data_IF_775914236558
#
_entry.id   IF_775914236558
#
_cell.length_a   1.000
_cell.length_b   1.000
_cell.length_c   1.000
_cell.angle_alpha   90.00
_cell.angle_beta   90.00
_cell.angle_gamma   90.00
#
_symmetry.space_group_name_H-M   'P 1'
#
loop_
_entity.id
_entity.type
_entity.pdbx_description
1 polymer ?
#
# COMPACT_ATOMS: atom_id res chain seq x y z
N UNK A 1 -11.39 6.31 -19.29
CA UNK A 1 -11.98 7.08 -18.31
C UNK A 1 -11.47 8.23 -19.15
N UNK A 2 -12.01 9.66 -19.58
CA UNK A 2 -10.99 10.75 -20.06
C UNK A 2 -10.14 11.38 -18.80
N UNK A 3 -9.08 11.55 -18.71
CA UNK A 3 -8.53 11.88 -17.71
C UNK A 3 -8.29 13.71 -17.92
N UNK A 4 -9.07 14.31 -16.63
CA UNK A 4 -9.23 15.83 -16.91
C UNK A 4 -7.88 16.41 -16.60
N UNK A 5 -7.55 17.21 -17.20
CA UNK A 5 -6.54 17.85 -17.56
C UNK A 5 -6.33 18.63 -15.90
N UNK A 6 -5.19 18.67 -15.42
CA UNK A 6 -4.58 19.56 -13.87
C UNK A 6 -4.70 20.69 -13.97
N UNK A 7 -3.98 21.10 -14.95
CA UNK A 7 -3.02 22.24 -15.29
C UNK A 7 -3.06 22.83 -16.93
N UNK A 8 -3.55 23.44 -17.48
CA UNK A 8 -3.78 23.46 -18.77
C UNK A 8 -2.62 23.70 -19.91
N UNK A 9 -1.18 24.41 -18.99
CA UNK A 9 -0.09 24.05 -19.60
C UNK A 9 0.86 22.55 -19.45
N UNK A 10 0.23 22.02 -18.57
CA UNK A 10 0.68 20.84 -18.42
C UNK A 10 -0.30 19.56 -18.66
N UNK A 11 0.13 19.24 -19.80
CA UNK A 11 -0.70 18.17 -20.76
C UNK A 11 -0.60 16.52 -20.32
N UNK A 12 0.59 16.20 -19.49
CA UNK A 12 0.95 15.28 -19.04
C UNK A 12 0.75 15.17 -17.35
N UNK A 13 0.50 16.54 -17.01
CA UNK A 13 -0.05 15.93 -14.98
C UNK A 13 -0.68 15.49 -14.85
N UNK A 14 -0.87 14.85 -14.43
CA UNK A 14 -2.38 13.86 -13.56
C UNK A 14 -2.48 13.43 -12.19
N UNK A 15 -1.56 13.84 -11.61
CA UNK A 15 -1.48 13.69 -10.62
C UNK A 15 -2.03 14.71 -9.61
N UNK A 16 -3.06 14.83 -8.78
CA UNK A 16 -3.77 15.56 -8.09
C UNK A 16 -4.78 15.40 -6.62
N UNK A 17 -5.18 15.95 -6.00
CA UNK A 17 -5.89 16.29 -4.89
C UNK A 17 -7.04 16.44 -4.15
N UNK A 18 -8.17 16.04 -4.10
CA UNK A 18 -9.58 15.95 -3.82
C UNK A 18 -9.68 16.17 -2.00
N UNK A 19 -10.43 17.30 -1.80
CA UNK A 19 -10.54 17.86 -0.49
C UNK A 19 -12.20 17.71 -0.24
N UNK A 20 -12.39 16.49 0.50
CA UNK A 20 -13.94 15.81 0.95
C UNK A 20 -14.24 16.62 2.24
N UNK A 21 -14.62 17.75 2.06
CA UNK A 21 -14.26 18.54 3.66
C UNK A 21 -13.73 18.24 4.51
N UNK A 22 -13.45 18.41 6.01
CA UNK A 22 -12.50 18.08 6.93
C UNK A 22 -12.18 16.27 7.54
N UNK A 23 -13.18 15.69 6.30
CA UNK A 23 -13.12 14.39 6.36
C UNK A 23 -11.99 13.44 5.72
N UNK A 24 -11.50 13.39 4.30
CA UNK A 24 -10.57 12.93 3.59
C UNK A 24 -9.77 13.88 3.10
N UNK A 25 -9.04 13.99 2.59
CA UNK A 25 -7.94 14.34 1.80
C UNK A 25 -7.54 12.87 0.80
N UNK A 26 -7.90 13.20 -0.36
CA UNK A 26 -7.69 11.99 -1.87
C UNK A 26 -6.46 12.42 -2.75
N UNK A 27 -5.29 12.22 -2.78
CA UNK A 27 -3.98 12.81 -3.36
C UNK A 27 -3.95 11.68 -4.15
N UNK A 28 -4.31 11.61 -5.45
CA UNK A 28 -3.93 10.88 -6.50
C UNK A 28 -2.72 10.67 -7.25
N UNK A 29 -1.31 10.16 -7.12
CA UNK A 29 -0.20 10.30 -7.53
C UNK A 29 -0.28 9.65 -9.09
N UNK A 30 1.28 9.86 -9.71
CA UNK A 30 1.45 8.99 -10.67
C UNK A 30 2.86 8.76 -10.57
N UNK A 31 3.16 7.20 -10.60
CA UNK A 31 4.07 6.77 -10.35
C UNK A 31 4.71 5.90 -11.45
N UNK A 32 4.40 6.28 -13.21
CA UNK A 32 4.44 5.53 -14.15
C UNK A 32 4.87 6.28 -15.33
N UNK A 33 4.39 7.93 -15.47
CA UNK A 33 4.24 8.53 -16.83
C UNK A 33 5.35 9.81 -16.28
N UNK A 34 4.96 10.78 -15.74
CA UNK A 34 5.73 11.98 -15.75
C UNK A 34 7.18 11.96 -15.57
N UNK A 35 7.70 11.76 -14.44
CA UNK A 35 9.29 11.93 -14.04
C UNK A 35 9.87 11.06 -13.46
N UNK A 36 9.63 9.68 -13.16
CA UNK A 36 9.39 8.75 -13.23
C UNK A 36 11.28 7.91 -13.95
N UNK A 37 11.94 7.99 -12.75
CA UNK A 37 13.62 7.59 -13.21
C UNK A 37 13.22 6.11 -13.43
N UNK A 38 14.89 5.70 -14.27
CA UNK A 38 14.90 4.42 -14.80
C UNK A 38 13.83 3.05 -13.86
N UNK A 39 13.39 2.47 -14.68
CA UNK A 39 12.46 1.23 -14.05
C UNK A 39 12.92 -0.05 -13.98
N UNK A 40 12.81 -1.14 -13.31
CA UNK A 40 13.28 -2.40 -13.85
C UNK A 40 12.16 -3.04 -14.82
N UNK A 41 12.78 -3.92 -16.09
CA UNK A 41 11.99 -4.08 -17.07
C UNK A 41 12.82 -5.47 -17.54
N UNK A 42 13.21 -6.09 -16.67
CA UNK A 42 13.54 -7.49 -16.66
C UNK A 42 15.20 -8.02 -16.96
N UNK A 43 15.36 -7.38 -18.15
CA UNK A 43 16.88 -7.11 -18.26
C UNK A 43 17.89 -6.50 -17.67
N UNK A 44 17.39 -5.19 -16.33
CA UNK A 44 18.14 -4.59 -16.01
C UNK A 44 18.49 -4.51 -14.48
N UNK A 45 17.57 -5.59 -13.99
CA UNK A 45 16.67 -5.26 -12.65
C UNK A 45 18.18 -5.62 -12.14
N UNK A 46 19.14 -6.35 -12.08
CA UNK A 46 20.77 -5.88 -10.91
C UNK A 46 20.94 -4.64 -11.15
N UNK A 47 20.95 -4.13 -12.26
CA UNK A 47 21.53 -2.45 -12.40
C UNK A 47 20.11 -1.88 -11.49
N UNK A 48 19.29 -2.03 -11.49
CA UNK A 48 18.20 -1.13 -10.99
C UNK A 48 18.40 -1.33 -9.37
N UNK A 49 18.87 -2.55 -9.14
CA UNK A 49 18.92 -3.09 -7.50
C UNK A 49 19.98 -2.11 -6.98
N UNK A 50 21.43 -1.70 -7.75
CA UNK A 50 22.24 -1.09 -7.39
C UNK A 50 22.52 0.51 -7.31
N UNK A 51 20.95 0.70 -7.97
CA UNK A 51 20.71 2.27 -7.54
C UNK A 51 20.01 2.75 -6.71
N UNK A 52 18.65 1.84 -6.33
CA UNK A 52 17.44 1.83 -5.47
C UNK A 52 17.92 2.92 -4.50
N UNK A 53 18.84 2.23 -3.97
CA UNK A 53 19.24 3.37 -2.13
C UNK A 53 20.44 4.53 -3.14
N UNK A 54 20.30 5.22 -4.36
CA UNK A 54 20.88 6.32 -4.15
C UNK A 54 20.01 7.81 -3.68
N UNK A 55 20.67 8.35 -3.13
CA UNK A 55 19.82 9.98 -2.66
C UNK A 55 18.93 10.66 -3.58
N UNK A 56 19.48 10.30 -4.98
CA UNK A 56 18.46 11.10 -5.80
C UNK A 56 17.53 10.67 -6.25
N UNK A 57 17.25 9.16 -6.36
CA UNK A 57 16.14 8.27 -6.76
C UNK A 57 15.08 8.43 -6.78
N UNK A 58 14.12 9.01 -7.71
CA UNK A 58 12.97 9.45 -7.55
C UNK A 58 12.30 8.78 -8.71
N UNK A 59 10.77 7.90 -7.85
CA UNK A 59 9.83 7.57 -8.54
C UNK A 59 9.01 8.66 -8.93
N UNK A 60 8.69 9.80 -7.77
CA UNK A 60 7.70 10.80 -8.72
C UNK A 60 8.06 11.63 -9.35
N UNK A 61 9.29 12.10 -8.93
CA UNK A 61 10.20 12.97 -9.49
C UNK A 61 10.14 14.62 -8.65
N UNK A 62 11.02 15.69 -8.46
CA UNK A 62 11.10 16.52 -7.51
C UNK A 62 9.52 17.30 -7.42
N UNK A 63 8.70 17.79 -8.86
CA UNK A 63 8.19 18.19 -8.69
C UNK A 63 6.56 17.69 -7.99
N UNK A 64 6.38 16.68 -7.76
CA UNK A 64 5.52 15.90 -7.63
C UNK A 64 5.44 15.40 -6.30
N UNK A 65 6.73 15.34 -6.24
CA UNK A 65 7.36 15.10 -4.18
C UNK A 65 7.30 16.53 -3.86
N UNK A 66 7.47 17.46 -3.91
CA UNK A 66 7.25 18.79 -3.55
C UNK A 66 5.69 18.74 -3.13
N UNK A 67 5.37 19.05 -4.33
CA UNK A 67 3.14 19.07 -4.24
C UNK A 67 2.85 18.05 -3.41
N UNK A 68 3.00 16.95 -3.25
CA UNK A 68 2.71 15.81 -2.63
C UNK A 68 3.14 15.73 -0.92
N UNK A 69 4.12 16.40 -0.46
CA UNK A 69 4.83 16.88 0.78
C UNK A 69 3.74 17.92 1.03
N UNK A 70 3.84 18.67 0.24
CA UNK A 70 2.78 19.99 0.93
C UNK A 70 1.14 19.95 0.80
N UNK A 71 1.31 18.87 -0.09
CA UNK A 71 -0.36 18.54 0.03
C UNK A 71 -0.91 17.58 1.23
N UNK A 72 0.04 17.15 1.63
CA UNK A 72 0.17 16.02 2.96
C UNK A 72 0.28 16.98 4.62
N UNK A 73 1.50 18.09 4.63
CA UNK A 73 1.36 18.61 5.57
C UNK A 73 -0.03 20.34 5.72
N UNK A 74 -0.70 20.47 4.30
CA UNK A 74 -1.51 20.97 4.26
C UNK A 74 -2.69 20.24 4.90
N UNK A 75 -2.92 19.50 4.40
CA UNK A 75 -4.12 18.62 5.10
C UNK A 75 -3.99 18.84 6.59
N UNK A 76 -2.93 18.23 6.98
CA UNK A 76 -2.65 18.53 8.63
C UNK A 76 -3.21 19.68 8.89
N UNK A 77 -2.58 20.63 8.57
CA UNK A 77 -2.68 22.15 9.19
C UNK A 77 -4.00 22.23 8.83
N UNK A 78 -4.96 21.98 7.96
CA UNK A 78 -6.44 22.20 7.73
C UNK A 78 -7.14 21.03 8.76
N UNK A 79 -6.82 20.44 9.68
CA UNK A 79 -7.44 19.44 10.07
C UNK A 79 -8.21 18.43 10.23
N UNK A 80 -7.65 18.16 8.42
CA UNK A 80 -8.21 16.87 8.02
C UNK A 80 -8.40 15.60 8.51
N UNK A 81 -9.21 15.10 8.99
CA UNK A 81 -8.97 13.56 9.59
C UNK A 81 -7.95 12.82 8.63
N UNK A 82 -8.21 11.98 7.21
CA UNK A 82 -7.58 11.11 6.61
C UNK A 82 -7.05 11.60 5.76
N UNK A 83 -5.94 11.03 5.20
CA UNK A 83 -4.82 11.38 4.08
C UNK A 83 -4.67 10.18 3.43
N UNK A 84 -5.80 9.86 2.24
CA UNK A 84 -5.94 8.75 1.22
C UNK A 84 -4.90 9.04 0.43
N UNK A 85 -3.81 8.23 0.05
CA UNK A 85 -2.90 8.21 -1.14
C UNK A 85 -3.26 7.25 -2.14
N UNK A 86 -4.17 7.67 -3.18
CA UNK A 86 -3.84 6.59 -4.25
C UNK A 86 -2.89 7.01 -5.40
N UNK A 87 -2.25 5.28 -5.38
CA UNK A 87 -1.29 5.28 -6.49
C UNK A 87 -1.46 3.76 -6.96
N UNK A 88 -0.25 3.33 -8.35
CA UNK A 88 -0.17 2.28 -8.83
C UNK A 88 0.18 0.97 -8.48
N UNK A 89 1.58 1.12 -7.76
CA UNK A 89 2.69 0.38 -6.92
C UNK A 89 2.00 -0.22 -5.74
N UNK A 90 2.61 -1.44 -5.39
CA UNK A 90 3.08 -1.77 -3.64
C UNK A 90 4.33 -0.91 -2.95
N UNK A 91 3.19 -0.06 -1.70
CA UNK A 91 4.90 0.62 -0.92
C UNK A 91 5.38 -0.31 -0.73
N UNK A 92 5.57 -0.86 0.45
CA UNK A 92 5.47 -1.79 1.91
C UNK A 92 6.41 -2.76 0.54
N UNK A 93 7.55 -2.55 1.37
CA UNK A 93 9.20 -3.19 1.46
C UNK A 93 8.15 -4.99 1.61
N UNK A 94 8.26 -5.99 0.72
CA UNK A 94 7.49 -7.22 0.92
C UNK A 94 8.58 -8.13 1.35
N UNK A 95 9.48 -8.28 1.44
CA UNK A 95 10.93 -8.60 1.83
C UNK A 95 11.96 -8.60 2.14
N UNK A 96 13.22 -8.90 3.46
CA UNK A 96 14.08 -8.12 4.10
C UNK A 96 15.12 -7.61 3.00
N UNK A 97 15.05 -8.21 1.17
CA UNK A 97 16.09 -7.70 0.72
C UNK A 97 15.81 -6.82 0.00
N UNK A 98 14.31 -5.96 0.15
CA UNK A 98 13.93 -5.09 -0.66
C UNK A 98 13.92 -4.94 -2.33
N UNK A 99 14.11 -6.37 -2.32
CA UNK A 99 14.42 -6.74 -3.89
C UNK A 99 13.16 -7.97 -4.30
N UNK A 100 12.28 -7.09 -3.92
CA UNK A 100 10.96 -8.45 -4.33
C UNK A 100 10.20 -7.72 -6.00
N UNK A 101 9.94 -6.30 -5.92
CA UNK A 101 9.50 -5.89 -7.68
C UNK A 101 10.51 -4.89 -7.43
N UNK A 102 11.40 -4.61 -7.78
CA UNK A 102 11.97 -3.50 -8.24
C UNK A 102 11.45 -2.29 -9.70
N UNK A 103 9.96 -3.02 -10.16
CA UNK A 103 8.80 -2.16 -10.95
C UNK A 103 8.56 -1.31 -10.14
N UNK A 104 8.30 -1.77 -8.70
CA UNK A 104 7.60 -1.07 -7.76
C UNK A 104 8.76 -0.40 -6.78
N UNK A 105 8.09 0.06 -5.30
CA UNK A 105 9.34 0.88 -4.61
C UNK A 105 10.43 0.62 -4.05
N UNK A 106 10.28 -0.71 -3.92
CA UNK A 106 11.44 -1.60 -4.07
C UNK A 106 12.78 -1.61 -4.70
N UNK A 107 12.43 -0.53 -6.08
CA UNK A 107 13.18 0.29 -6.33
C UNK A 107 13.93 1.59 -7.16
N UNK A 108 13.25 2.15 -5.77
CA UNK A 108 12.88 3.35 -5.30
C UNK A 108 13.58 3.76 -4.04
N UNK A 109 14.03 2.99 -3.56
CA UNK A 109 14.20 2.93 -1.72
C UNK A 109 14.50 4.40 -0.73
N UNK A 110 15.35 4.78 -1.34
CA UNK A 110 15.84 6.55 -1.35
C UNK A 110 13.90 7.02 -1.47
N UNK A 111 13.72 6.87 -2.40
CA UNK A 111 11.99 8.19 -2.89
C UNK A 111 11.32 7.46 -1.27
N UNK A 112 11.25 6.53 -1.13
CA UNK A 112 10.01 5.62 0.01
C UNK A 112 10.62 6.15 1.38
N UNK A 113 12.22 6.19 1.48
CA UNK A 113 12.32 6.47 2.91
C UNK A 113 11.91 8.11 3.09
N UNK A 114 12.41 8.96 1.97
CA UNK A 114 11.65 10.24 2.19
C UNK A 114 10.32 10.63 2.32
N UNK A 115 9.20 9.93 1.68
CA UNK A 115 8.01 9.49 2.14
C UNK A 115 7.82 9.20 3.46
N UNK A 116 8.14 8.42 4.05
CA UNK A 116 8.51 7.83 5.60
C UNK A 116 8.75 8.69 6.35
N UNK A 117 9.83 9.56 5.80
CA UNK A 117 10.41 10.45 6.83
C UNK A 117 9.95 11.64 7.08
N UNK A 118 9.07 11.98 5.78
CA UNK A 118 8.24 13.64 5.94
C UNK A 118 7.15 13.16 6.50
N UNK A 119 6.09 12.14 6.65
CA UNK A 119 5.72 11.79 7.38
C UNK A 119 5.70 11.22 8.82
N UNK A 120 6.91 10.92 9.47
CA UNK A 120 7.28 10.99 10.57
C UNK A 120 8.17 12.27 11.43
N UNK A 121 8.76 12.52 10.67
CA UNK A 121 9.01 14.26 11.23
C UNK A 121 8.03 14.98 11.40
N UNK A 122 7.23 15.37 10.65
CA UNK A 122 6.20 16.53 10.07
C UNK A 122 4.84 16.02 11.51
N UNK A 123 4.99 14.73 11.63
CA UNK A 123 4.05 13.77 12.64
C UNK A 123 2.66 13.56 11.78
N UNK A 124 2.04 13.67 10.52
CA UNK A 124 1.46 13.43 9.83
C UNK A 124 0.89 12.31 10.11
N UNK A 125 -0.53 11.39 10.99
CA UNK A 125 -1.42 10.82 11.11
C UNK A 125 -2.37 10.58 10.17
N UNK A 126 -3.36 9.29 10.30
CA UNK A 126 -3.95 8.70 9.74
C UNK A 126 -3.92 8.77 7.80
N UNK A 127 -2.41 8.23 7.97
CA UNK A 127 -2.61 8.02 6.18
C UNK A 127 -2.61 6.72 6.02
N UNK A 128 -3.17 6.83 4.59
CA UNK A 128 -3.74 5.24 3.77
C UNK A 128 -2.70 5.46 2.64
N UNK A 129 -2.03 4.22 2.25
CA UNK A 129 -1.73 4.29 0.65
C UNK A 129 -2.49 3.14 -0.03
N UNK A 130 -2.62 3.70 -0.98
CA UNK A 130 -3.99 2.46 -1.34
C UNK A 130 -2.84 2.31 -3.01
N UNK A 131 -2.84 0.76 -3.49
CA UNK A 131 -1.90 0.31 -4.30
C UNK A 131 -2.80 -1.10 -4.68
N UNK A 132 -2.21 -0.97 -6.05
CA UNK A 132 -2.76 -2.29 -7.20
C UNK A 132 -1.66 -3.15 -7.70
N UNK A 133 -1.60 -3.06 -9.21
CA UNK A 133 -0.80 -3.74 -10.11
C UNK A 133 -0.03 -4.98 -9.33
N UNK A 134 0.02 -5.82 -8.65
CA UNK A 134 1.07 -7.30 -7.99
C UNK A 134 -0.06 -8.05 -8.47
N UNK A 135 -1.39 -7.92 -8.70
CA UNK A 135 -2.33 -8.94 -8.77
C UNK A 135 -2.30 -9.89 -7.59
N UNK A 136 -2.10 -9.23 -6.25
CA UNK A 136 -2.28 -10.39 -5.30
C UNK A 136 -3.03 -8.82 -4.08
N UNK A 137 -3.62 -9.28 -2.81
CA UNK A 137 -3.99 -8.55 -2.14
C UNK A 137 -2.86 -8.38 -0.51
N UNK A 138 -2.61 -7.28 -0.28
CA UNK A 138 -1.66 -7.31 0.86
C UNK A 138 -2.11 -5.74 1.81
N UNK A 139 -1.96 -6.07 2.95
CA UNK A 139 -2.33 -5.01 3.95
C UNK A 139 -1.07 -5.32 5.22
N UNK A 140 -0.70 -3.94 5.09
CA UNK A 140 0.58 -3.59 6.14
C UNK A 140 0.38 -2.50 6.88
N UNK A 141 0.81 -2.23 8.04
CA UNK A 141 1.19 -1.26 8.62
C UNK A 141 2.19 -0.64 8.08
N UNK A 142 2.65 0.78 8.45
CA UNK A 142 3.78 1.42 7.63
C UNK A 142 4.68 1.83 8.46
N UNK A 143 5.73 0.84 8.19
CA UNK A 143 7.18 1.45 9.05
C UNK A 143 8.35 1.74 7.96
N UNK A 144 9.59 2.03 8.81
CA UNK A 144 10.43 2.24 7.77
C UNK A 144 11.06 0.50 7.75
N UNK A 145 11.18 0.83 6.01
CA UNK A 145 11.41 -0.77 5.84
C UNK A 145 12.73 -1.65 6.72
N UNK A 146 12.12 -3.12 7.75
CA UNK A 146 13.17 -3.40 8.37
C UNK A 146 13.22 -2.91 9.57
N UNK A 147 12.59 -1.96 10.30
CA UNK A 147 12.97 -1.50 11.35
C UNK A 147 12.15 -2.82 12.69
N UNK A 148 13.14 -3.05 13.37
CA UNK A 148 13.17 -3.93 14.34
C UNK A 148 13.01 -2.84 15.89
N UNK A 149 13.27 -2.03 15.70
CA UNK A 149 13.50 -0.92 16.72
C UNK A 149 12.64 0.25 17.55
N UNK A 150 11.89 0.41 16.36
CA UNK A 150 11.15 1.46 16.79
C UNK A 150 9.51 0.88 16.39
N UNK A 151 9.92 0.34 15.21
CA UNK A 151 8.12 -0.87 15.20
C UNK A 151 8.36 -2.06 15.54
N UNK A 152 6.83 -2.29 16.71
CA UNK A 152 6.87 -3.65 16.95
C UNK A 152 5.18 -4.36 15.72
N UNK A 153 5.77 -5.12 15.24
CA UNK A 153 4.89 -6.01 14.50
C UNK A 153 4.05 -6.80 15.06
N UNK A 154 3.42 -7.02 16.57
CA UNK A 154 2.37 -7.94 17.15
C UNK A 154 1.74 -6.42 17.56
N UNK A 155 2.48 -5.36 18.25
CA UNK A 155 1.44 -4.64 18.75
C UNK A 155 0.84 -3.44 17.98
N UNK A 156 1.21 -2.79 17.05
CA UNK A 156 1.50 -1.99 15.85
C UNK A 156 1.84 -0.98 16.40
N UNK A 157 2.86 -0.90 17.32
CA UNK A 157 3.28 0.74 17.55
C UNK A 157 4.72 0.76 17.15
N UNK A 158 4.80 2.29 16.71
CA UNK A 158 5.96 2.92 16.05
C UNK A 158 5.05 3.33 14.71
N UNK A 159 4.33 2.46 13.95
CA UNK A 159 3.60 2.58 12.65
C UNK A 159 3.14 3.87 12.10
N UNK A 160 3.81 4.42 11.40
CA UNK A 160 3.37 5.86 10.35
C UNK A 160 2.15 5.62 9.85
N UNK A 161 1.25 4.68 9.24
CA UNK A 161 0.37 4.89 8.48
C UNK A 161 0.03 2.91 8.45
N UNK A 162 -1.21 3.03 7.18
CA UNK A 162 -1.49 1.59 6.61
C UNK A 162 -1.13 1.91 5.12
N UNK A 163 -1.08 0.38 4.66
CA UNK A 163 -0.72 0.62 3.44
C UNK A 163 -2.34 -0.69 3.43
N UNK A 164 -3.22 -0.26 1.99
CA UNK A 164 -4.44 -1.64 1.44
C UNK A 164 -3.72 -1.97 0.14
N UNK A 165 -3.63 -2.32 -0.20
CA UNK A 165 -2.66 -2.60 -1.77
C UNK A 165 -4.24 -4.14 -2.09
N UNK A 166 -4.37 -3.90 -3.25
CA UNK A 166 -5.67 -4.68 -3.71
C UNK A 166 -5.00 -5.59 -5.04
N UNK A 167 -5.88 -7.00 -5.28
CA UNK A 167 -5.49 -7.86 -6.35
C UNK A 167 -6.47 -7.23 -7.35
N UNK A 168 -6.03 -7.63 -8.65
CA UNK A 168 -6.46 -7.47 -9.81
C UNK A 168 -8.23 -7.56 -10.16
N UNK A 169 -8.89 -7.39 -10.86
CA UNK A 169 -9.84 -7.77 -11.36
C UNK A 169 -10.30 -9.03 -11.82
N UNK A 170 -9.90 -9.18 -12.92
CA UNK A 170 -9.41 -10.53 -13.82
C UNK A 170 -7.68 -11.08 -13.75
N UNK A 171 -6.79 -9.98 -14.32
CA UNK A 171 -5.50 -10.51 -13.98
C UNK A 171 -5.22 -11.58 -13.60
N UNK A 172 -4.24 -12.59 -14.24
CA UNK A 172 -3.82 -13.70 -13.14
C UNK A 172 -2.54 -12.81 -12.61
N UNK A 173 -2.00 -13.55 -11.40
CA UNK A 173 -0.86 -13.07 -10.32
C UNK A 173 0.00 -15.09 -10.75
N UNK A 174 1.38 -14.32 -10.35
CA UNK A 174 2.19 -15.46 -9.79
C UNK A 174 2.07 -16.55 -8.43
N UNK A 175 1.19 -16.24 -7.71
CA UNK A 175 0.23 -16.50 -7.13
C UNK A 175 -0.80 -17.45 -7.01
N UNK A 176 -1.16 -17.12 -8.34
CA UNK A 176 -2.74 -17.87 -8.91
C UNK A 176 -2.59 -19.10 -9.23
N UNK A 177 -3.45 -20.18 -9.44
CA UNK A 177 -3.22 -21.36 -9.94
C UNK A 177 -4.08 -22.44 -8.73
N UNK A 178 -3.10 -22.74 -7.43
CA UNK A 178 -4.02 -23.86 -6.30
C UNK A 178 -3.57 -22.63 -5.48
N UNK A 179 -5.43 -22.44 -4.13
CA UNK A 179 -5.34 -21.80 -3.32
C UNK A 179 -4.14 -22.47 -2.35
N UNK A 180 -4.22 -24.01 -2.36
CA UNK A 180 -3.16 -24.22 -0.94
C UNK A 180 -1.64 -23.56 -1.04
N UNK A 181 -1.33 -23.58 -2.28
CA UNK A 181 0.08 -23.26 -2.89
C UNK A 181 0.15 -21.44 -2.21
N UNK A 182 -0.97 -20.72 -3.04
CA UNK A 182 -1.59 -19.50 -2.55
C UNK A 182 -1.05 -18.82 -1.36
N UNK A 183 -1.57 -19.59 -0.35
CA UNK A 183 -1.77 -19.70 0.97
C UNK A 183 -0.39 -20.02 1.72
N UNK A 184 0.49 -21.17 0.90
CA UNK A 184 1.98 -21.60 1.37
C UNK A 184 2.36 -20.25 1.38
N UNK A 185 2.63 -19.82 0.13
CA UNK A 185 3.61 -18.51 0.00
C UNK A 185 3.14 -17.18 0.78
N UNK A 186 1.71 -17.20 0.91
CA UNK A 186 1.62 -15.71 1.56
C UNK A 186 1.89 -15.98 3.26
N UNK A 187 2.11 -17.24 3.58
CA UNK A 187 2.15 -17.21 4.81
C UNK A 187 4.03 -17.32 5.03
N UNK A 188 4.65 -16.87 4.10
CA UNK A 188 6.42 -17.08 3.91
C UNK A 188 6.31 -15.50 4.13
N UNK A 189 5.84 -14.79 3.13
CA UNK A 189 5.89 -13.28 2.94
C UNK A 189 4.99 -12.69 4.43
N UNK A 190 4.46 -13.33 5.28
CA UNK A 190 3.63 -12.44 6.51
C UNK A 190 4.21 -13.03 7.50
N UNK A 191 5.33 -13.98 7.58
CA UNK A 191 6.53 -14.00 8.52
C UNK A 191 7.54 -13.24 9.05
N UNK A 192 7.21 -12.94 10.17
CA UNK A 192 7.52 -11.75 10.84
C UNK A 192 9.58 -12.11 11.08
N UNK A 193 10.13 -13.12 10.32
CA UNK A 193 11.43 -13.51 10.29
C UNK A 193 11.43 -13.30 8.41
N UNK A 194 10.68 -12.55 7.43
CA UNK A 194 10.52 -12.52 6.40
C UNK A 194 9.88 -11.12 5.73
N UNK A 195 9.35 -10.80 6.94
CA UNK A 195 8.71 -8.89 6.80
C UNK A 195 7.78 -8.74 7.87
N UNK A 196 8.70 -7.40 8.62
CA UNK A 196 7.67 -6.87 9.85
C UNK A 196 6.69 -6.32 9.80
N UNK A 197 6.09 -5.43 8.35
CA UNK A 197 5.43 -4.46 8.13
C UNK A 197 4.23 -5.18 8.09
N UNK A 198 4.05 -6.17 6.69
CA UNK A 198 3.43 -6.94 5.99
C UNK A 198 2.49 -7.91 7.26
N UNK A 199 1.02 -7.72 7.45
CA UNK A 199 0.31 -8.01 8.28
C UNK A 199 -0.97 -9.18 7.53
N UNK A 200 -1.05 -9.05 6.64
CA UNK A 200 -1.81 -9.76 6.22
C UNK A 200 -1.67 -9.78 4.30
N UNK A 201 -1.76 -11.46 3.67
CA UNK A 201 -1.37 -11.25 2.25
C UNK A 201 -2.66 -12.16 1.42
N UNK A 202 -2.78 -12.21 0.59
CA UNK A 202 -3.75 -13.31 -0.06
C UNK A 202 -3.45 -13.13 -1.48
N UNK A 203 -3.00 -14.33 -2.16
CA UNK A 203 -2.83 -13.96 -3.78
C UNK A 203 -3.40 -14.88 -4.94
N UNK A 204 -4.61 -15.65 -4.30
CA UNK A 204 -5.36 -16.28 -4.86
C UNK A 204 -6.51 -15.87 -5.24
N UNK A 205 -7.46 -14.99 -4.89
CA UNK A 205 -8.72 -14.12 -5.23
C UNK A 205 -8.31 -13.07 -6.36
N UNK A 206 -9.25 -12.95 -7.46
CA UNK A 206 -9.27 -11.86 -7.70
C UNK A 206 -10.47 -11.22 -6.81
N UNK A 207 -10.42 -9.78 -7.68
CA UNK A 207 -12.11 -9.21 -6.87
C UNK A 207 -11.15 -7.44 -6.58
N UNK A 208 -11.78 -7.23 -5.32
CA UNK A 208 -11.35 -5.51 -4.80
C UNK A 208 -11.73 -5.53 -3.91
N UNK A 209 -11.53 -4.10 -3.00
CA UNK A 209 -11.71 -3.68 -1.94
C UNK A 209 -12.43 -2.53 -1.78
N UNK A 210 -13.28 -2.49 -1.06
CA UNK A 210 -14.16 -1.12 -0.33
C UNK A 210 -13.56 -0.61 0.95
N UNK A 211 -13.51 0.78 0.51
CA UNK A 211 -12.83 1.31 2.17
C UNK A 211 -14.36 2.32 2.54
N UNK A 212 -14.99 2.34 4.04
CA UNK A 212 -15.85 2.79 4.32
C UNK A 212 -15.30 3.67 5.24
N UNK A 213 -15.45 4.95 5.21
CA UNK A 213 -14.62 6.21 5.73
C UNK A 213 -15.86 7.32 6.94
N UNK A 214 -15.58 6.76 8.19
CA UNK A 214 -15.87 7.95 9.08
C UNK A 214 -14.38 9.25 9.72
N UNK A 215 -15.21 9.85 10.43
CA UNK A 215 -13.78 10.51 11.22
C UNK A 215 -14.11 10.34 12.54
N UNK A 216 -14.08 8.66 12.88
CA UNK A 216 -13.10 8.00 14.05
C UNK A 216 -12.38 6.48 13.32
N UNK A 217 -12.78 6.24 12.14
CA UNK A 217 -12.79 5.02 11.93
C UNK A 217 -12.53 4.85 10.06
N UNK A 218 -11.65 3.92 9.90
CA UNK A 218 -11.70 3.93 8.16
C UNK A 218 -11.61 2.17 8.22
N UNK A 219 -12.69 1.49 7.14
CA UNK A 219 -12.85 0.07 7.15
C UNK A 219 -12.46 -0.34 6.05
N UNK A 220 -11.54 -0.92 5.84
CA UNK A 220 -11.23 -1.87 4.31
C UNK A 220 -11.87 -3.20 4.47
N UNK A 221 -12.58 -3.16 3.34
CA UNK A 221 -13.00 -4.79 3.02
C UNK A 221 -13.05 -5.31 1.85
N UNK A 222 -12.73 -6.67 1.72
CA UNK A 222 -11.86 -7.17 0.81
C UNK A 222 -12.55 -8.30 -0.37
N UNK A 223 -12.83 -8.51 -1.39
CA UNK A 223 -13.80 -9.21 -1.70
C UNK A 223 -13.17 -10.15 -3.07
N UNK A 224 -13.46 -11.44 -2.87
CA UNK A 224 -12.35 -12.04 -3.79
C UNK A 224 -13.95 -13.11 -4.72
N UNK A 225 -13.69 -12.98 -5.58
CA UNK A 225 -14.76 -13.65 -6.78
C UNK A 225 -14.21 -14.98 -7.07
N UNK A 226 -15.26 -15.81 -6.84
CA UNK A 226 -14.82 -17.31 -7.20
C UNK A 226 -14.64 -17.96 -8.59
N UNK A 227 -15.34 -16.70 -9.62
CA UNK A 227 -15.51 -16.71 -11.08
C UNK A 227 -15.09 -15.51 -11.61
N UNK A 228 -14.06 -15.45 -12.56
CA UNK A 228 -13.69 -14.36 -13.31
C UNK A 228 -13.68 -14.59 -14.66
N UNK A 229 -14.19 -15.30 -15.28
CA UNK A 229 -14.52 -15.79 -16.81
C UNK A 229 -15.77 -15.47 -17.04
N UNK A 230 -17.08 -15.28 -16.58
CA UNK A 230 -17.73 -14.22 -17.12
C UNK A 230 -18.43 -13.61 -16.01
N UNK A 231 -19.24 -12.14 -16.19
CA UNK A 231 -19.97 -11.64 -15.48
C UNK A 231 -21.05 -12.27 -14.34
N UNK A 232 -20.66 -12.19 -13.11
CA UNK A 232 -21.52 -12.54 -11.99
C UNK A 232 -21.63 -12.03 -10.72
N UNK A 233 -22.17 -11.67 -9.20
CA UNK A 233 -22.10 -11.35 -8.28
C UNK A 233 -21.51 -11.68 -7.02
N UNK A 234 -20.82 -13.00 -7.77
CA UNK A 234 -20.77 -13.95 -6.38
C UNK A 234 -19.42 -13.54 -5.93
N UNK A 235 -19.47 -11.99 -5.39
CA UNK A 235 -18.27 -11.55 -4.32
C UNK A 235 -18.25 -11.85 -3.26
N UNK A 236 -17.13 -12.07 -2.51
CA UNK A 236 -17.48 -12.71 -1.54
C UNK A 236 -16.35 -12.26 -0.54
N UNK A 237 -17.11 -11.46 1.16
CA UNK A 237 -16.28 -10.89 2.05
C UNK A 237 -15.01 -11.99 2.32
N UNK A 238 -13.51 -11.99 1.99
CA UNK A 238 -12.74 -12.57 2.49
C UNK A 238 -11.94 -12.38 3.51
N UNK A 239 -11.55 -10.96 4.12
CA UNK A 239 -10.68 -9.75 4.96
C UNK A 239 -11.65 -8.93 5.06
N UNK A 240 -11.49 -8.21 6.66
CA UNK A 240 -11.46 -7.03 7.08
C UNK A 240 -10.73 -6.32 7.91
N UNK A 241 -10.00 -5.08 7.60
CA UNK A 241 -9.67 -4.51 8.38
C UNK A 241 -9.73 -2.82 8.69
N UNK A 242 -9.40 -2.80 10.09
CA UNK A 242 -10.09 -1.04 10.50
C UNK A 242 -9.00 -0.87 11.11
N UNK A 243 -8.97 0.94 11.04
CA UNK A 243 -8.17 1.34 11.25
C UNK A 243 -8.79 2.65 12.41
N UNK A 244 -8.01 3.00 13.66
CA UNK A 244 -8.73 3.75 14.57
C UNK A 244 -7.85 5.26 13.89
N UNK A 245 -9.25 6.26 14.00
CA UNK A 245 -8.56 7.35 13.98
C UNK A 245 -7.42 7.82 15.05
N UNK A 246 -6.23 8.23 14.70
CA UNK A 246 -5.14 9.12 15.52
C UNK A 246 -4.04 7.53 15.49
N UNK A 247 -4.43 6.50 15.61
CA UNK A 247 -3.96 5.35 15.82
C UNK A 247 -2.51 4.64 14.49
N UNK A 248 -2.88 5.35 13.31
CA UNK A 248 -2.01 5.34 12.43
C UNK A 248 -1.45 3.52 11.92
N UNK A 249 -1.97 2.71 12.90
CA UNK A 249 -2.49 1.36 13.00
C UNK A 249 -3.31 0.60 12.18
N UNK A 250 -3.28 -0.91 11.70
CA UNK A 250 -4.31 -2.04 11.81
C UNK A 250 -5.18 -1.95 13.11
N UNK A 251 -6.31 -2.01 13.78
CA UNK A 251 -6.70 -2.56 15.02
C UNK A 251 -6.53 -3.96 15.61
N UNK A 252 -5.96 -4.19 16.27
CA UNK A 252 -5.51 -5.57 17.08
C UNK A 252 -6.65 -6.31 17.57
N UNK A 253 -6.85 -7.31 17.73
CA UNK A 253 -5.93 -8.42 17.10
C UNK A 253 -6.34 -7.68 15.10
N UNK A 254 -5.57 -7.86 14.52
CA UNK A 254 -5.82 -8.34 12.94
C UNK A 254 -6.33 -8.23 12.72
N UNK A 255 -7.43 -8.13 11.46
CA UNK A 255 -8.43 -8.46 10.74
C UNK A 255 -9.77 -9.10 12.10
N UNK A 256 -9.41 -8.86 13.09
CA UNK A 256 -10.35 -9.70 13.98
C UNK A 256 -9.79 -10.93 14.49
N UNK A 257 -9.20 -11.12 13.84
CA UNK A 257 -8.24 -12.39 14.19
C UNK A 257 -8.57 -13.11 13.24
N UNK A 258 -7.53 -14.55 13.73
CA UNK A 258 -7.46 -15.84 12.16
C UNK A 258 -8.68 -16.36 12.03
N UNK A 259 -10.20 -16.09 12.97
CA UNK A 259 -11.29 -16.79 12.98
C UNK A 259 -12.10 -15.82 11.99
N UNK A 260 -11.41 -14.19 11.23
CA UNK A 260 -12.65 -13.14 10.80
C UNK A 260 -11.63 -12.55 9.38
N UNK A 261 -10.21 -13.55 8.98
CA UNK A 261 -9.68 -13.63 7.40
C UNK A 261 -10.04 -15.19 7.33
N UNK A 262 -10.98 -15.21 6.10
CA UNK A 262 -11.25 -15.90 5.45
C UNK A 262 -10.63 -16.68 4.41
N UNK A 263 -9.54 -16.19 3.81
CA UNK A 263 -8.79 -16.39 2.70
C UNK A 263 -7.20 -15.90 3.26
N UNK A 264 -6.08 -16.07 2.64
CA UNK A 264 -4.90 -15.87 2.47
C UNK A 264 -4.18 -16.19 3.84
N UNK A 265 -2.71 -15.42 4.41
CA UNK A 265 -2.42 -15.94 5.61
C UNK A 265 -2.22 -14.24 6.33
N UNK A 266 -2.89 -14.28 7.59
CA UNK A 266 -2.73 -13.02 8.47
C UNK A 266 -0.92 -13.60 9.35
N UNK A 267 -0.86 -12.33 9.52
CA UNK A 267 0.73 -12.69 10.56
C UNK A 267 0.19 -13.21 11.81
N UNK A 268 0.67 -14.25 12.17
CA UNK A 268 0.82 -14.90 13.13
C UNK A 268 2.35 -14.67 13.82
N UNK A 269 2.37 -13.89 15.35
CA UNK A 269 3.59 -13.70 15.96
C UNK A 269 2.85 -14.67 17.41
N UNK A 270 4.19 -15.97 17.34
CA UNK A 270 4.01 -16.41 17.81
C UNK A 270 3.47 -16.57 19.54
N UNK A 271 2.02 -16.88 19.66
CA UNK A 271 1.72 -17.86 20.67
C UNK A 271 -0.22 -17.85 20.48
N UNK A 272 -0.39 -18.29 19.56
CA UNK A 272 -2.03 -19.34 19.91
C UNK A 272 -1.80 -20.93 19.39
#
# INVERSE_FOLDING_TARGET
MPIRQVAADDLFRIWRNFQIGKLLDLSMLDTRQYDRDLTDVYYNTEYVNTIAAFENRSLMGDAQESWFYDTLSRSKARGAVWRVVGQQIVFTQLNQSGVFDLDAWDGYRANRQRVLDHLYKNKISNTVILAGDSHANWVSDLAHANDSTTYNPVTGDGAIGVEFAGTAVTSGSSLSGIQSTADAMSRQFVDTGANLDLQWSEGFFRGFFTLTIDPHTLKASFYGMKNISFPNLGATLIAEFVVEAGANKLKRPVGGGVVNVKAGALKVNGTE
#
